data_IF_003605957167
#
_entry.id   IF_003605957167
#
_cell.length_a   1.000
_cell.length_b   1.000
_cell.length_c   1.000
_cell.angle_alpha   90.00
_cell.angle_beta   90.00
_cell.angle_gamma   90.00
#
_symmetry.space_group_name_H-M   'P 1'
#
loop_
_entity.id
_entity.type
_entity.pdbx_description
1 polymer ?
#
# COMPACT_ATOMS: atom_id res chain seq x y z
N UNK A 1 -17.40 -20.07 9.50
CA UNK A 1 -15.95 -19.25 9.31
C UNK A 1 -15.13 -19.64 9.48
N UNK A 2 -14.16 -20.32 8.21
CA UNK A 2 -12.96 -20.68 9.09
C UNK A 2 -12.34 -19.05 8.89
N UNK A 3 -10.86 -19.56 10.46
CA UNK A 3 -10.15 -18.35 11.10
C UNK A 3 -9.38 -18.20 9.94
N UNK A 4 -8.83 -19.18 8.92
CA UNK A 4 -7.74 -19.07 8.37
C UNK A 4 -8.16 -17.85 6.83
N UNK A 5 -9.71 -17.56 6.75
CA UNK A 5 -10.20 -16.73 5.45
C UNK A 5 -10.00 -15.21 6.05
N UNK A 6 -10.31 -15.40 7.30
CA UNK A 6 -10.11 -13.84 8.14
C UNK A 6 -9.11 -13.27 8.11
N UNK A 7 -7.90 -14.17 8.40
CA UNK A 7 -6.72 -13.97 8.33
C UNK A 7 -6.33 -13.66 6.91
N UNK A 8 -6.57 -14.41 5.87
CA UNK A 8 -6.44 -13.59 4.47
C UNK A 8 -7.26 -12.14 4.17
N UNK A 9 -8.73 -12.18 4.19
CA UNK A 9 -8.93 -11.06 3.79
C UNK A 9 -8.03 -9.57 4.09
N UNK A 10 -8.06 -10.18 5.67
CA UNK A 10 -6.96 -8.74 6.09
C UNK A 10 -5.61 -8.49 5.97
N UNK A 11 -4.87 -9.77 5.42
CA UNK A 11 -3.63 -9.70 4.50
C UNK A 11 -4.43 -8.82 3.00
N UNK A 12 -5.36 -9.23 2.57
CA UNK A 12 -5.87 -8.92 1.58
C UNK A 12 -5.97 -7.44 1.44
N UNK A 13 -6.35 -6.60 1.89
CA UNK A 13 -6.54 -5.24 2.53
C UNK A 13 -4.89 -4.42 2.59
N UNK A 14 -4.00 -4.78 2.74
CA UNK A 14 -2.92 -4.59 2.56
C UNK A 14 -1.70 -4.93 1.57
N UNK A 15 -2.54 -5.41 1.01
CA UNK A 15 -1.67 -5.56 -0.57
C UNK A 15 -2.57 -5.06 -1.15
N UNK A 16 -3.79 -4.89 -1.54
CA UNK A 16 -4.70 -3.86 -2.03
C UNK A 16 -3.86 -2.60 -2.19
N UNK A 17 -3.73 -2.15 -0.27
CA UNK A 17 -2.66 -0.96 -0.27
C UNK A 17 -1.80 -0.60 -0.90
N UNK A 18 -0.77 -1.58 -0.74
CA UNK A 18 0.55 -1.87 -1.13
C UNK A 18 0.67 -1.27 -2.56
N UNK A 19 -0.12 -2.43 -3.36
CA UNK A 19 -0.47 -2.29 -5.19
C UNK A 19 -0.78 -0.68 -5.54
N UNK A 20 -2.07 -0.22 -4.76
CA UNK A 20 -2.89 0.73 -5.36
C UNK A 20 -2.42 2.19 -4.85
N UNK A 21 -1.95 2.42 -3.59
CA UNK A 21 -0.98 3.48 -3.08
C UNK A 21 -0.20 3.36 -3.59
N UNK A 22 0.44 2.51 -3.33
CA UNK A 22 2.15 2.15 -3.94
C UNK A 22 2.12 2.82 -5.23
N UNK A 23 1.46 2.66 -6.18
CA UNK A 23 1.28 3.30 -7.55
C UNK A 23 0.66 4.52 -7.70
N UNK A 24 -0.07 5.00 -7.06
CA UNK A 24 -0.41 6.33 -6.73
C UNK A 24 1.09 7.37 -6.73
N UNK A 25 1.37 6.92 -5.32
CA UNK A 25 2.78 7.58 -4.91
C UNK A 25 3.80 7.34 -5.77
N UNK A 26 3.97 6.63 -6.40
CA UNK A 26 4.82 6.45 -7.66
C UNK A 26 4.75 7.23 -8.64
N UNK A 27 3.77 7.17 -9.23
CA UNK A 27 3.45 7.85 -10.44
C UNK A 27 3.62 9.50 -9.84
N UNK A 28 2.77 9.74 -8.70
CA UNK A 28 2.94 11.06 -8.41
C UNK A 28 4.44 12.09 -7.79
N UNK A 29 5.39 11.10 -7.87
CA UNK A 29 6.39 11.06 -7.21
C UNK A 29 7.48 11.57 -8.71
N UNK A 30 7.23 10.48 -9.27
CA UNK A 30 7.89 10.37 -10.81
C UNK A 30 7.40 11.97 -11.94
N UNK A 31 6.11 12.35 -11.27
CA UNK A 31 5.56 13.57 -12.07
C UNK A 31 6.23 14.63 -11.40
N UNK A 32 5.90 14.42 -10.11
CA UNK A 32 6.37 15.69 -9.53
C UNK A 32 8.19 16.24 -8.99
N UNK A 33 8.96 15.33 -9.26
CA UNK A 33 10.09 15.27 -8.72
C UNK A 33 11.02 15.28 -10.12
N UNK A 34 10.82 14.13 -10.91
CA UNK A 34 11.41 13.62 -12.06
C UNK A 34 12.88 13.11 -11.54
N UNK A 35 12.62 12.32 -10.55
CA UNK A 35 13.87 11.64 -9.33
C UNK A 35 15.20 11.24 -10.59
N UNK A 36 15.73 11.33 -10.11
CA UNK A 36 17.27 10.93 -10.83
C UNK A 36 17.64 9.63 -10.46
N UNK A 37 17.07 9.10 -9.48
CA UNK A 37 16.94 7.42 -8.86
C UNK A 37 15.86 7.12 -8.87
N UNK A 38 15.13 6.54 -9.77
CA UNK A 38 13.96 5.99 -9.83
C UNK A 38 13.86 5.10 -9.14
N UNK A 39 14.53 4.12 -8.85
CA UNK A 39 14.49 2.50 -8.57
C UNK A 39 14.23 2.90 -7.03
N UNK A 40 15.13 4.07 -6.52
CA UNK A 40 15.06 4.36 -4.94
C UNK A 40 13.25 4.42 -4.71
N UNK A 41 12.88 5.38 -5.08
CA UNK A 41 11.94 6.52 -5.08
C UNK A 41 10.65 5.23 -5.55
N UNK A 42 10.66 4.30 -6.18
CA UNK A 42 9.61 3.50 -6.57
C UNK A 42 9.60 2.85 -5.06
N UNK A 43 10.51 1.62 -4.33
CA UNK A 43 10.73 1.05 -3.72
C UNK A 43 10.29 2.17 -2.51
N UNK A 44 10.66 3.25 -2.25
CA UNK A 44 10.23 4.07 -1.33
C UNK A 44 8.33 4.19 -1.46
N UNK A 45 8.17 4.50 -2.50
CA UNK A 45 6.29 4.95 -2.64
C UNK A 45 5.54 3.27 -2.53
N UNK A 46 6.22 2.53 -2.76
CA UNK A 46 5.51 0.89 -2.35
C UNK A 46 5.76 0.62 -1.32
N UNK A 47 6.94 0.98 -0.35
CA UNK A 47 6.70 0.92 1.02
C UNK A 47 5.78 1.88 2.17
N UNK A 48 5.33 2.90 1.32
CA UNK A 48 4.35 3.77 1.50
C UNK A 48 3.35 3.54 1.56
N UNK A 49 2.85 2.64 0.50
CA UNK A 49 1.69 2.29 0.61
C UNK A 49 1.26 0.72 1.51
N UNK A 50 2.58 -0.17 1.60
CA UNK A 50 2.57 -0.74 2.45
C UNK A 50 2.17 -0.57 3.99
N UNK A 51 2.93 0.72 4.67
CA UNK A 51 2.71 0.96 5.86
C UNK A 51 1.22 1.46 6.18
N UNK A 52 0.65 2.31 4.47
CA UNK A 52 -1.05 2.22 5.01
C UNK A 52 -1.72 1.81 5.00
N UNK A 53 -1.09 0.34 4.12
CA UNK A 53 -1.85 -0.92 4.51
C UNK A 53 -1.98 -1.24 5.76
N UNK A 54 -0.76 -1.68 6.23
CA UNK A 54 -1.06 -1.89 7.95
C UNK A 54 -1.53 -1.23 8.84
N UNK A 55 -1.53 -0.16 8.79
CA UNK A 55 -2.04 1.26 9.39
C UNK A 55 -3.94 1.11 8.69
N UNK A 56 -4.01 0.82 7.73
CA UNK A 56 -5.61 0.65 8.03
C UNK A 56 -5.97 -1.09 8.44
N UNK A 57 -5.33 -1.93 8.27
CA UNK A 57 -5.45 -3.23 9.04
C UNK A 57 -5.48 -2.69 10.79
N UNK A 58 -4.85 -2.23 11.22
CA UNK A 58 -4.75 -1.76 12.48
C UNK A 58 -5.61 -0.75 12.85
N UNK A 59 -6.27 0.17 11.74
CA UNK A 59 -7.34 0.95 12.29
C UNK A 59 -8.79 0.39 12.11
N UNK A 60 -8.77 -0.61 11.65
CA UNK A 60 -10.14 -1.52 10.66
C UNK A 60 -10.82 -0.49 10.13
N UNK A 61 -10.44 0.95 8.96
CA UNK A 61 -10.64 1.50 8.48
C UNK A 61 -11.55 0.87 7.45
N UNK A 62 -12.90 1.33 7.36
CA UNK A 62 -13.98 0.65 7.11
C UNK A 62 -14.26 1.22 5.69
N UNK A 63 -13.83 1.84 5.28
CA UNK A 63 -13.31 2.46 3.73
C UNK A 63 -12.36 1.35 2.71
N UNK A 64 -11.30 0.86 3.64
CA UNK A 64 -10.53 -0.12 2.87
C UNK A 64 -10.96 -1.49 3.28
N UNK A 65 -11.49 -1.56 4.40
CA UNK A 65 -12.28 -3.26 4.91
C UNK A 65 -14.00 -3.26 4.40
#
# INVERSE_FOLDING_TARGET
>A
MDEKLLKLEQWFIVLFAFVFFGSIFNAGVIYLFEPKNEFFFTIMSYLVGFLFGLVAKHKKWGWIV
#
